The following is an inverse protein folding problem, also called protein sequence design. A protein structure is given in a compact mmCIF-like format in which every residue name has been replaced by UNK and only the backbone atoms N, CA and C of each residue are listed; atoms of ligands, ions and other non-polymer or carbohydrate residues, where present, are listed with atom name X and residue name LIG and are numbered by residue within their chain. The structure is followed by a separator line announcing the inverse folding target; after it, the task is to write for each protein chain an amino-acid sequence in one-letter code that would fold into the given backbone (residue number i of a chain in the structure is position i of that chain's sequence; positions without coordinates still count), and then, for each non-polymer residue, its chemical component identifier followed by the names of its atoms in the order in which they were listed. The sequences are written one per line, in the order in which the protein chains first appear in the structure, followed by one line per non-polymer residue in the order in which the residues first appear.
data_IF_680069791946
#
_entry.id   IF_680069791946
#
_cell.length_a   1.000
_cell.length_b   1.000
_cell.length_c   1.000
_cell.angle_alpha   90.00
_cell.angle_beta   90.00
_cell.angle_gamma   90.00
#
_symmetry.space_group_name_H-M   'P 1'
#
loop_
_entity.id
_entity.type
_entity.pdbx_description
1 polymer ?
#
# COMPACT_ATOMS: atom_id res chain seq x y z
N UNK A 1 1.00 2.20 -15.39
CA UNK A 1 0.20 2.44 -14.76
C UNK A 1 0.65 3.17 -13.37
N UNK A 2 -0.13 4.45 -12.83
CA UNK A 2 0.94 5.00 -11.77
C UNK A 2 -0.31 4.48 -10.36
N UNK A 3 0.16 4.38 -9.50
CA UNK A 3 -0.88 4.14 -8.10
C UNK A 3 -1.82 5.42 -7.79
N UNK A 4 -1.13 6.76 -8.34
CA UNK A 4 -1.94 8.11 -8.49
C UNK A 4 -3.53 7.48 -8.92
N UNK A 5 -3.22 7.40 -10.35
CA UNK A 5 -4.31 6.51 -11.27
C UNK A 5 -5.31 5.63 -10.75
N UNK A 6 -5.00 4.29 -10.00
CA UNK A 6 -5.37 3.80 -9.53
C UNK A 6 -6.56 3.78 -8.46
N UNK A 7 -5.69 4.92 -7.63
CA UNK A 7 -6.36 5.50 -6.27
C UNK A 7 -7.67 6.69 -6.77
N UNK A 8 -7.25 7.35 -8.11
CA UNK A 8 -8.47 7.97 -8.71
C UNK A 8 -9.49 7.20 -9.24
N UNK A 9 -8.96 6.28 -9.68
CA UNK A 9 -10.34 5.35 -10.38
C UNK A 9 -11.69 4.91 -9.09
N UNK A 10 -10.89 4.32 -7.61
CA UNK A 10 -11.79 4.45 -7.22
C UNK A 10 -12.31 5.72 -5.88
N UNK A 11 -11.62 7.16 -6.88
CA UNK A 11 -12.50 7.57 -5.79
C UNK A 11 -11.87 8.37 -4.65
N UNK A 12 -11.11 7.52 -4.55
CA UNK A 12 -9.70 8.70 -3.64
C UNK A 12 -9.16 9.73 -3.26
N UNK A 13 -9.08 9.92 -5.03
CA UNK A 13 -8.46 11.22 -5.14
C UNK A 13 -9.74 11.93 -6.41
N UNK A 14 -9.90 13.03 -5.81
CA UNK A 14 -10.79 13.90 -6.75
C UNK A 14 -10.15 13.96 -8.44
N UNK A 15 -10.78 14.06 -9.52
CA UNK A 15 -10.66 14.26 -10.90
C UNK A 15 -10.29 16.29 -10.76
N UNK A 16 -9.75 16.91 -11.71
CA UNK A 16 -9.87 18.35 -11.57
C UNK A 16 -10.93 18.41 -12.25
N UNK A 17 -11.69 17.64 -12.92
CA UNK A 17 -13.19 18.48 -13.24
C UNK A 17 -14.45 16.89 -13.26
N UNK A 18 -14.62 15.99 -12.24
CA UNK A 18 -15.08 15.16 -12.19
C UNK A 18 -16.18 14.93 -13.10
N UNK A 19 -16.26 14.18 -13.98
CA UNK A 19 -17.83 13.81 -14.93
C UNK A 19 -18.95 13.00 -14.11
N UNK A 20 -20.06 13.71 -14.23
CA UNK A 20 -20.90 12.53 -13.43
C UNK A 20 -20.53 11.18 -13.65
N UNK A 21 -20.31 10.71 -14.85
CA UNK A 21 -19.50 9.33 -14.68
C UNK A 21 -19.04 8.58 -14.22
N UNK A 22 -17.49 9.27 -14.03
CA UNK A 22 -16.64 9.40 -13.49
C UNK A 22 -16.61 9.26 -11.89
N UNK A 23 -17.71 9.77 -11.08
CA UNK A 23 -17.87 10.05 -9.73
C UNK A 23 -19.11 8.65 -9.41
N UNK A 24 -20.18 8.26 -10.87
CA UNK A 24 -20.75 7.20 -10.11
C UNK A 24 -19.76 5.71 -10.22
N UNK A 25 -19.03 5.31 -11.11
CA UNK A 25 -18.16 4.71 -11.22
C UNK A 25 -17.27 4.13 -10.49
N UNK A 26 -16.95 5.73 -9.38
CA UNK A 26 -16.13 5.54 -8.17
C UNK A 26 -16.97 5.02 -6.87
N UNK A 27 -18.28 5.55 -6.89
CA UNK A 27 -19.62 5.24 -6.15
C UNK A 27 -19.55 3.37 -6.21
N UNK A 28 -20.06 3.10 -7.12
CA UNK A 28 -20.37 1.83 -7.37
C UNK A 28 -19.01 0.94 -7.08
N UNK A 29 -17.44 1.70 -7.68
CA UNK A 29 -16.69 0.36 -6.92
C UNK A 29 -16.45 0.48 -5.24
N UNK A 30 -16.67 2.00 -4.96
CA UNK A 30 -16.68 2.10 -3.09
C UNK A 30 -17.88 1.24 -3.29
N UNK A 31 -18.86 0.93 -3.41
CA UNK A 31 -20.17 0.16 -2.63
C UNK A 31 -19.23 -1.42 -3.21
N UNK A 32 -18.89 -2.08 -3.94
CA UNK A 32 -18.47 -3.40 -4.10
C UNK A 32 -17.14 -3.66 -3.46
N UNK A 33 -16.52 -2.94 -3.11
CA UNK A 33 -15.30 -3.19 -1.94
C UNK A 33 -15.74 -3.48 -0.53
N UNK A 34 -17.12 -2.72 -0.47
CA UNK A 34 -17.70 -2.68 1.16
C UNK A 34 -18.57 -4.31 1.24
N UNK A 35 -19.38 -4.46 -0.20
CA UNK A 35 -19.97 -6.13 -0.25
C UNK A 35 -18.83 -7.46 -0.34
N UNK A 36 -17.80 -6.88 -0.87
CA UNK A 36 -16.42 -7.65 -0.83
C UNK A 36 -16.08 -8.20 0.32
N UNK A 37 -15.69 -6.73 1.31
CA UNK A 37 -15.55 -7.02 2.53
C UNK A 37 -16.16 -7.63 3.46
N UNK A 38 -17.77 -7.73 3.22
CA UNK A 38 -18.38 -8.47 3.78
C UNK A 38 -18.37 -9.76 3.63
N UNK A 39 -18.11 -10.09 1.82
CA UNK A 39 -18.22 -11.18 2.02
C UNK A 39 -16.84 -11.62 2.61
N UNK A 40 -15.45 -11.14 2.94
CA UNK A 40 -14.72 -12.10 3.31
C UNK A 40 -15.32 -12.17 4.79
N UNK A 41 -15.49 -11.37 5.17
CA UNK A 41 -16.00 -11.26 6.76
C UNK A 41 -16.78 -12.68 6.93
N UNK A 42 -17.64 -12.97 6.56
CA UNK A 42 -18.64 -13.82 6.17
C UNK A 42 -17.75 -15.28 6.20
N UNK A 43 -16.82 -15.06 5.56
CA UNK A 43 -16.03 -16.23 4.82
C UNK A 43 -15.26 -16.64 5.88
N UNK A 44 -14.66 -15.79 6.69
CA UNK A 44 -14.01 -16.28 8.00
C UNK A 44 -14.83 -16.35 8.68
N UNK A 45 -15.90 -15.58 9.28
CA UNK A 45 -16.76 -16.08 10.29
C UNK A 45 -17.20 -17.42 10.39
N UNK A 46 -17.32 -18.22 9.17
CA UNK A 46 -18.02 -19.76 9.03
C UNK A 46 -16.55 -20.64 9.25
N UNK A 47 -15.67 -19.91 8.51
CA UNK A 47 -14.61 -20.90 8.86
C UNK A 47 -14.01 -21.07 10.30
N UNK A 48 -14.13 -19.77 11.32
CA UNK A 48 -13.82 -20.40 12.52
C UNK A 48 -15.07 -21.01 13.49
N UNK A 49 -16.27 -21.10 12.49
CA UNK A 49 -17.02 -22.20 13.34
C UNK A 49 -16.70 -23.33 13.40
N UNK A 50 -15.96 -24.16 12.42
CA UNK A 50 -15.47 -25.17 12.32
C UNK A 50 -14.34 -25.76 13.24
N UNK A 51 -13.27 -24.79 13.28
CA UNK A 51 -11.91 -25.04 13.88
C UNK A 51 -11.50 -24.11 14.64
N UNK A 52 -11.22 -24.47 16.32
CA UNK A 52 -10.60 -23.27 16.85
C UNK A 52 -9.05 -23.05 17.00
N UNK A 53 -8.57 -24.26 16.21
CA UNK A 53 -7.28 -24.42 16.26
C UNK A 53 -6.69 -22.97 15.18
N UNK A 54 -7.60 -22.62 14.12
CA UNK A 54 -7.47 -21.66 12.94
C UNK A 54 -8.01 -20.16 13.76
N UNK A 55 -8.82 -20.04 14.93
CA UNK A 55 -9.41 -18.92 14.91
C UNK A 55 -8.24 -17.78 15.77
N UNK A 56 -7.16 -18.43 15.71
CA UNK A 56 -5.92 -16.74 16.02
C UNK A 56 -5.37 -15.79 14.44
N UNK A 57 -5.62 -17.35 14.05
CA UNK A 57 -4.81 -16.59 12.40
C UNK A 57 -6.30 -15.94 11.79
N UNK A 58 -7.88 -16.69 11.80
CA UNK A 58 -8.94 -16.06 11.50
C UNK A 58 -8.84 -14.65 12.40
N UNK A 59 -8.69 -14.09 13.12
CA UNK A 59 -8.24 -13.02 14.32
C UNK A 59 -7.20 -12.36 13.41
N UNK A 60 -6.54 -12.60 13.23
CA UNK A 60 -5.02 -12.25 12.39
C UNK A 60 -5.91 -11.14 11.11
N UNK A 61 -6.53 -12.27 10.32
CA UNK A 61 -7.02 -12.02 9.21
C UNK A 61 -8.01 -10.47 9.11
N UNK A 62 -8.83 -10.78 9.98
CA UNK A 62 -10.26 -10.11 10.34
C UNK A 62 -9.17 -8.65 10.78
N UNK A 63 -8.15 -8.76 11.66
CA UNK A 63 -7.22 -7.29 12.08
C UNK A 63 -7.28 -6.55 10.89
N UNK A 64 -6.64 -7.17 9.96
CA UNK A 64 -5.72 -6.82 8.48
C UNK A 64 -6.31 -6.06 7.77
N UNK A 65 -7.70 -6.91 7.41
CA UNK A 65 -8.93 -7.02 6.77
C UNK A 65 -9.76 -5.22 7.17
N UNK A 66 -9.66 -5.74 8.10
CA UNK A 66 -10.60 -4.39 9.17
C UNK A 66 -9.96 -3.05 8.56
N UNK A 67 -8.55 -2.80 9.37
CA UNK A 67 -7.44 -1.90 9.15
C UNK A 67 -7.72 -1.70 8.29
N UNK A 68 -7.64 -1.97 6.94
CA UNK A 68 -7.74 -1.90 5.54
C UNK A 68 -9.00 -0.79 5.05
N UNK A 69 -9.67 -1.56 5.39
CA UNK A 69 -11.74 -0.73 5.66
C UNK A 69 -11.38 0.73 5.80
N UNK A 70 -11.11 0.43 7.00
CA UNK A 70 -10.75 2.20 7.72
C UNK A 70 -9.65 2.87 7.26
N UNK A 71 -8.27 2.50 6.67
CA UNK A 71 -7.61 2.97 6.14
C UNK A 71 -8.89 4.10 4.73
N UNK A 72 -9.33 2.60 4.07
CA UNK A 72 -10.07 3.03 2.97
C UNK A 72 -11.14 4.54 3.34
N UNK A 73 -12.14 4.16 4.66
CA UNK A 73 -12.67 5.08 4.90
C UNK A 73 -12.03 6.45 5.07
N UNK A 74 -11.13 6.45 5.47
CA UNK A 74 -10.02 7.63 6.23
C UNK A 74 -9.48 8.06 4.86
N UNK A 75 -9.54 7.73 3.95
CA UNK A 75 -8.74 7.98 2.12
C UNK A 75 -9.92 9.02 1.42
N UNK A 76 -11.71 8.79 1.65
CA UNK A 76 -12.58 9.05 1.24
C UNK A 76 -13.12 10.30 2.23
N UNK A 77 -12.96 10.15 3.41
CA UNK A 77 -12.58 11.41 4.12
C UNK A 77 -11.99 12.79 3.76
N UNK A 78 -10.73 12.04 3.27
CA UNK A 78 -9.22 13.45 3.69
C UNK A 78 -9.35 13.25 1.96
N UNK A 79 -9.69 13.10 0.93
CA UNK A 79 -9.58 13.15 -0.29
C UNK A 79 -9.53 14.58 -1.28
N UNK A 80 -9.96 15.41 -0.05
CA UNK A 80 -10.00 16.65 -0.71
C UNK A 80 -8.00 17.69 -0.20
N UNK A 81 -7.91 16.76 1.04
CA UNK A 81 -6.64 17.39 1.58
C UNK A 81 -5.18 16.21 0.77
N UNK A 82 -5.65 15.10 0.48
CA UNK A 82 -4.70 14.05 -0.33
C UNK A 82 -4.54 14.73 -1.68
N UNK A 83 -6.23 15.35 -2.65
CA UNK A 83 -5.97 15.45 -4.04
C UNK A 83 -5.18 16.72 -4.22
N UNK A 84 -5.39 17.67 -3.43
CA UNK A 84 -4.25 18.90 -3.11
C UNK A 84 -2.85 18.53 -2.90
N UNK A 85 -2.43 17.67 -1.74
CA UNK A 85 -1.12 17.06 -1.96
C UNK A 85 -0.13 16.65 -2.59
N UNK A 86 -0.94 15.75 -3.63
CA UNK A 86 -0.41 15.28 -4.87
C UNK A 86 -0.31 15.59 -6.01
N UNK A 87 -1.29 17.02 -6.05
CA UNK A 87 -0.93 18.24 -6.91
C UNK A 87 0.52 19.00 -6.26
N UNK A 88 0.49 19.47 -5.19
CA UNK A 88 1.82 20.11 -4.63
C UNK A 88 2.83 19.18 -5.00
N UNK A 89 2.69 18.25 -4.80
CA UNK A 89 4.07 17.16 -5.11
C UNK A 89 4.30 16.56 -6.32
N UNK A 90 3.39 16.60 -7.30
CA UNK A 90 3.43 16.62 -8.52
C UNK A 90 4.67 18.05 -9.27
N UNK A 91 4.10 18.94 -8.83
CA UNK A 91 4.91 20.16 -9.14
C UNK A 91 6.43 20.15 -8.72
N UNK A 92 7.02 18.86 -8.20
CA UNK A 92 8.31 18.95 -7.69
C UNK A 92 8.63 17.87 -8.64
N UNK A 93 8.08 17.34 -9.18
CA UNK A 93 8.30 16.00 -10.15
C UNK A 93 9.61 16.18 -10.80
N UNK A 94 10.49 15.12 -11.05
CA UNK A 94 11.74 15.00 -12.37
C UNK A 94 11.16 13.77 -12.69
N UNK A 95 11.05 13.49 -14.30
CA UNK A 95 10.83 12.61 -14.90
C UNK A 95 11.69 10.59 -14.92
N UNK A 96 12.76 11.12 -14.13
CA UNK A 96 13.21 9.70 -13.49
C UNK A 96 12.49 9.23 -12.48
N UNK A 97 12.02 9.94 -11.68
CA UNK A 97 11.31 9.46 -10.25
C UNK A 97 10.08 9.12 -10.85
N UNK A 98 9.58 9.41 -12.07
CA UNK A 98 8.02 8.66 -12.39
C UNK A 98 8.50 7.56 -12.85
N UNK A 99 9.04 6.92 -13.73
CA UNK A 99 9.17 6.30 -14.55
C UNK A 99 9.72 4.79 -13.50
N UNK A 100 10.23 4.84 -12.59
CA UNK A 100 10.46 3.95 -11.34
C UNK A 100 9.17 4.09 -10.40
N UNK A 101 8.33 4.47 -10.33
CA UNK A 101 7.45 4.18 -8.91
C UNK A 101 6.33 3.96 -9.94
N UNK A 102 6.10 3.88 -11.38
CA UNK A 102 5.51 2.92 -12.66
C UNK A 102 6.20 1.80 -12.14
N UNK A 103 7.11 1.31 -12.33
CA UNK A 103 7.53 0.24 -12.89
C UNK A 103 7.28 -0.56 -11.13
N UNK A 104 7.71 -0.15 -9.99
CA UNK A 104 7.02 -0.57 -8.66
C UNK A 104 5.63 -0.58 -8.54
N UNK A 105 4.55 0.05 -8.86
CA UNK A 105 3.24 0.01 -9.47
C UNK A 105 2.75 -1.24 -9.96
N UNK A 106 3.63 -1.63 -11.43
CA UNK A 106 3.17 -2.39 -12.13
C UNK A 106 3.52 -3.87 -11.28
N UNK A 107 5.03 -3.94 -10.83
CA UNK A 107 5.16 -5.27 -10.05
C UNK A 107 4.20 -5.48 -9.32
N UNK A 108 3.57 -4.58 -8.02
CA UNK A 108 2.22 -4.62 -7.12
C UNK A 108 1.60 -5.51 -8.00
N UNK A 109 1.08 -4.37 -8.88
CA UNK A 109 0.20 -5.45 -9.62
C UNK A 109 0.26 -7.06 -10.24
N UNK A 110 1.59 -6.89 -10.54
CA UNK A 110 1.65 -8.37 -11.36
C UNK A 110 2.06 -9.43 -9.91
N UNK A 111 1.94 -8.86 -8.68
CA UNK A 111 1.76 -10.00 -7.63
C UNK A 111 0.06 -10.01 -7.22
N UNK A 112 -0.64 -9.86 -7.88
CA UNK A 112 -2.43 -9.97 -7.59
C UNK A 112 -2.15 -11.28 -8.39
N UNK A 113 -2.28 -11.02 -9.70
CA UNK A 113 -2.43 -11.91 -10.39
C UNK A 113 -1.47 -13.29 -10.22
N UNK A 114 -0.31 -13.04 -9.60
CA UNK A 114 0.37 -14.08 -8.99
C UNK A 114 0.06 -15.10 -8.21
N UNK A 115 -0.72 -14.17 -7.08
CA UNK A 115 -1.33 -14.81 -5.73
C UNK A 115 -2.25 -15.61 -6.25
N UNK A 116 -3.46 -14.97 -7.32
CA UNK A 116 -4.58 -15.68 -7.46
C UNK A 116 -4.57 -17.09 -8.21
N UNK A 117 -3.20 -16.75 -9.11
CA UNK A 117 -2.73 -17.99 -10.42
C UNK A 117 -2.09 -19.08 -8.82
N UNK A 118 -1.13 -18.64 -8.10
CA UNK A 118 -0.77 -19.66 -7.05
C UNK A 118 -1.88 -20.60 -6.69
N UNK A 119 -2.82 -19.72 -6.01
CA UNK A 119 -4.03 -20.54 -5.29
C UNK A 119 -4.76 -21.06 -6.08
N UNK A 120 -4.90 -20.99 -7.86
CA UNK A 120 -5.50 -21.93 -8.49
C UNK A 120 -5.02 -23.23 -8.92
N UNK A 121 -3.17 -23.39 -9.25
CA UNK A 121 -2.76 -23.95 -9.34
C UNK A 121 -2.99 -25.25 -7.77
N UNK A 122 -2.27 -24.67 -6.63
CA UNK A 122 -2.76 -25.33 -5.30
C UNK A 122 -3.89 -26.00 -5.33
N UNK A 123 -5.17 -25.41 -5.52
CA UNK A 123 -6.57 -25.99 -5.62
C UNK A 123 -6.75 -26.98 -6.52
N UNK A 124 -6.41 -26.98 -8.26
CA UNK A 124 -6.36 -28.01 -8.79
C UNK A 124 -5.34 -29.53 -8.68
N UNK A 125 -3.63 -28.52 -8.23
CA UNK A 125 -3.58 -29.60 -8.42
C UNK A 125 -2.25 -30.59 -6.91
N UNK A 126 -2.73 -29.98 -5.71
CA UNK A 126 -2.31 -29.64 -4.32
C UNK A 126 -3.52 -30.49 -3.60
N UNK A 127 -4.37 -30.80 -3.86
CA UNK A 127 -6.06 -31.84 -3.26
C UNK A 127 -6.33 -31.08 -2.21
N UNK A 128 -6.36 -29.83 -2.19
CA UNK A 128 -6.48 -29.27 -1.09
C UNK A 128 -7.78 -28.15 -0.46
N UNK A 129 -8.39 -29.71 -0.17
CA UNK A 129 -9.95 -28.71 -0.01
C UNK A 129 -10.37 -27.89 0.77
N UNK A 130 -8.87 -27.05 1.94
CA UNK A 130 -9.16 -26.18 1.92
C UNK A 130 -9.76 -24.85 1.15
N UNK A 131 -9.43 -24.79 0.23
CA UNK A 131 -9.88 -23.75 -0.85
C UNK A 131 -11.31 -23.83 -1.05
N UNK A 132 -12.06 -24.84 -1.00
CA UNK A 132 -13.27 -25.43 -1.10
C UNK A 132 -14.59 -25.28 -0.39
N UNK A 133 -13.69 -25.32 1.23
CA UNK A 133 -14.05 -24.92 2.35
C UNK A 133 -14.26 -23.50 2.20
N UNK A 134 -13.53 -22.29 2.11
CA UNK A 134 -12.78 -21.37 2.62
C UNK A 134 -13.86 -20.52 1.50
N UNK A 135 -13.76 -20.49 0.07
CA UNK A 135 -14.31 -19.71 -1.26
C UNK A 135 -15.53 -19.62 -1.70
N UNK A 136 -16.05 -21.29 -1.53
CA UNK A 136 -17.60 -21.80 -1.88
C UNK A 136 -18.69 -21.62 -0.39
N UNK A 137 -17.86 -21.59 0.44
CA UNK A 137 -18.97 -21.91 1.69
C UNK A 137 -19.63 -23.22 1.65
N UNK A 138 -18.83 -24.24 1.36
CA UNK A 138 -19.71 -25.55 1.75
C UNK A 138 -20.66 -25.85 0.28
N UNK A 139 -20.86 -25.56 -0.67
CA UNK A 139 -21.87 -25.36 -1.72
C UNK A 139 -21.16 -26.63 -2.75
N UNK A 140 -21.83 -27.33 -2.72
CA UNK A 140 -21.54 -28.01 -4.06
C UNK A 140 -21.55 -27.60 -5.41
N UNK A 141 -20.60 -27.78 -6.18
CA UNK A 141 -20.57 -27.02 -7.79
C UNK A 141 -20.47 -28.02 -8.22
N UNK A 142 -21.58 -28.40 -9.45
CA UNK A 142 -21.04 -29.48 -10.49
C UNK A 142 -20.23 -29.39 -11.63
N UNK A 143 -20.22 -28.22 -11.79
CA UNK A 143 -18.82 -27.48 -12.99
C UNK A 143 -17.96 -27.15 -12.48
N UNK A 144 -16.93 -27.88 -13.28
CA UNK A 144 -15.98 -27.77 -12.58
C UNK A 144 -15.05 -26.25 -13.21
N UNK A 145 -15.37 -26.04 -14.58
CA UNK A 145 -14.89 -24.60 -14.65
C UNK A 145 -15.45 -23.72 -14.06
N UNK A 146 -16.49 -24.15 -13.27
CA UNK A 146 -17.32 -22.54 -12.79
C UNK A 146 -16.43 -22.40 -11.61
N UNK A 147 -15.96 -23.59 -10.98
CA UNK A 147 -14.83 -23.75 -9.63
C UNK A 147 -13.29 -22.92 -9.46
N UNK A 148 -12.96 -23.21 -10.99
CA UNK A 148 -11.63 -22.84 -10.98
C UNK A 148 -11.98 -21.01 -11.33
N UNK A 149 -12.93 -20.77 -11.89
CA UNK A 149 -13.25 -19.25 -11.84
C UNK A 149 -13.21 -18.75 -10.81
N UNK A 150 -14.63 -18.86 -9.86
CA UNK A 150 -14.73 -18.82 -8.69
C UNK A 150 -14.05 -18.37 -7.13
N UNK A 151 -12.46 -19.39 -7.30
CA UNK A 151 -11.15 -19.84 -6.90
C UNK A 151 -10.12 -18.15 -6.86
N UNK A 152 -9.77 -18.41 -8.29
CA UNK A 152 -8.94 -17.24 -8.90
C UNK A 152 -9.75 -16.28 -8.77
N UNK A 153 -11.01 -15.65 -9.15
CA UNK A 153 -12.03 -14.78 -8.48
C UNK A 153 -11.79 -13.91 -7.66
N UNK A 154 -12.09 -14.55 -6.42
CA UNK A 154 -12.26 -14.76 -4.81
C UNK A 154 -10.56 -14.45 -4.32
N UNK A 155 -9.88 -14.87 -5.09
CA UNK A 155 -8.22 -15.05 -4.15
C UNK A 155 -7.38 -13.67 -5.21
N UNK A 156 -8.20 -13.30 -6.17
CA UNK A 156 -7.50 -11.90 -6.64
C UNK A 156 -8.22 -11.13 -5.83
N UNK A 157 -9.52 -11.20 -5.95
CA UNK A 157 -10.10 -9.95 -5.20
C UNK A 157 -9.44 -9.98 -3.45
N UNK A 158 -9.47 -10.66 -3.06
CA UNK A 158 -8.85 -10.88 -1.84
C UNK A 158 -7.53 -10.47 -1.70
N UNK A 159 -6.67 -10.46 -2.45
CA UNK A 159 -5.23 -9.98 -2.39
C UNK A 159 -5.54 -8.85 -2.97
N UNK A 160 -6.34 -8.07 -3.75
CA UNK A 160 -6.43 -6.83 -4.07
C UNK A 160 -7.07 -6.10 -2.88
N UNK A 161 -8.12 -6.50 -1.73
CA UNK A 161 -8.17 -6.07 -1.09
C UNK A 161 -7.06 -5.69 0.02
N UNK A 162 -6.64 -6.74 0.50
CA UNK A 162 -5.47 -7.12 1.71
C UNK A 162 -4.33 -8.37 0.81
N UNK A 163 -3.10 -7.31 0.59
CA UNK A 163 -2.62 -6.36 1.22
C UNK A 163 -2.28 -5.41 -0.13
N UNK A 164 -3.02 -5.83 -0.88
CA UNK A 164 -2.15 -4.72 -2.07
C UNK A 164 -2.87 -3.59 -2.14
N UNK A 165 -4.10 -2.87 -1.84
CA UNK A 165 -4.64 -1.48 -1.50
C UNK A 165 -3.69 -0.96 -0.92
N UNK A 166 -3.39 -1.40 0.86
CA UNK A 166 -2.33 -0.82 1.79
C UNK A 166 -1.39 -0.81 1.22
N UNK A 167 -0.82 -1.55 -0.02
CA UNK A 167 0.22 -1.14 -0.10
C UNK A 167 0.28 0.29 -1.22
N UNK A 168 -0.39 0.07 -2.51
CA UNK A 168 -0.37 1.40 -3.42
C UNK A 168 -0.56 2.35 -2.05
N UNK A 169 -1.41 2.81 -1.05
CA UNK A 169 -1.02 3.75 -0.10
C UNK A 169 0.18 3.84 0.24
N UNK A 170 0.47 3.30 0.81
CA UNK A 170 2.34 3.53 1.12
C UNK A 170 3.03 3.60 0.11
N UNK A 171 2.75 2.92 -1.24
CA UNK A 171 3.68 3.70 -2.49
C UNK A 171 3.44 5.33 -2.68
N UNK A 172 2.42 5.31 -2.52
CA UNK A 172 2.04 7.34 -2.60
C UNK A 172 2.47 7.63 -1.46
N UNK A 173 2.48 7.27 0.01
CA UNK A 173 3.47 8.37 0.92
C UNK A 173 4.39 8.45 0.64
N UNK A 174 5.24 7.19 0.29
CA UNK A 174 6.74 7.01 0.28
C UNK A 174 7.25 7.75 -1.15
N UNK A 175 6.39 7.65 -2.00
CA UNK A 175 6.61 8.49 -3.37
C UNK A 175 6.97 10.38 -2.81
N UNK A 176 5.54 10.40 -2.32
CA UNK A 176 5.76 12.16 -1.39
C UNK A 176 7.07 12.17 -0.95
N UNK A 177 7.35 11.23 0.08
CA UNK A 177 8.74 11.27 1.06
C UNK A 177 9.85 11.20 -0.02
N UNK A 178 9.90 10.59 -0.72
CA UNK A 178 10.95 10.65 -2.23
C UNK A 178 11.33 11.62 -2.60
N UNK A 179 10.54 12.24 -3.22
CA UNK A 179 10.22 13.64 -3.95
C UNK A 179 11.26 14.57 -2.79
N UNK A 180 10.36 15.07 -2.01
CA UNK A 180 11.10 15.88 -1.03
C UNK A 180 12.45 15.56 -0.52
N UNK A 181 12.63 14.70 -0.18
CA UNK A 181 14.56 14.00 -0.28
C UNK A 181 15.00 14.07 -1.72
N UNK A 182 14.82 13.90 -2.52
CA UNK A 182 15.53 13.99 -3.59
C UNK A 182 15.13 15.76 -3.87
N UNK A 183 14.61 16.27 -3.67
CA UNK A 183 14.83 17.84 -3.99
C UNK A 183 15.43 18.37 -3.48
N UNK A 184 15.35 18.22 -1.80
CA UNK A 184 16.57 18.46 -0.85
C UNK A 184 17.49 18.25 -1.20
N UNK A 185 18.16 17.05 -1.57
CA UNK A 185 19.57 16.22 -2.30
C UNK A 185 20.09 17.49 -3.52
N UNK A 186 19.21 17.48 -4.22
CA UNK A 186 19.51 18.40 -5.04
C UNK A 186 19.59 19.75 -4.93
N UNK A 187 19.07 20.57 -4.42
CA UNK A 187 19.08 21.88 -3.47
C UNK A 187 20.40 22.01 -2.72
N UNK A 188 20.97 20.46 -2.01
CA UNK A 188 22.39 20.44 -1.09
C UNK A 188 23.21 20.45 -2.45
N UNK A 189 23.65 19.61 -3.74
CA UNK A 189 24.24 19.73 -4.64
C UNK A 189 24.33 20.76 -5.17
N UNK A 190 23.40 21.72 -5.59
CA UNK A 190 23.34 23.01 -6.34
C UNK A 190 24.45 24.17 -5.16
N UNK A 191 23.96 23.76 -4.22
CA UNK A 191 24.76 24.86 -3.35
C UNK A 191 25.90 24.82 -3.06
N UNK A 192 26.28 23.43 -2.86
CA UNK A 192 27.84 23.05 -3.11
C UNK A 192 28.18 23.22 -4.12
N UNK A 193 28.19 23.18 -5.35
CA UNK A 193 28.65 23.69 -6.65
C UNK A 193 28.46 25.21 -6.53
N UNK A 194 28.02 26.20 -6.09
CA UNK A 194 27.88 27.46 -6.01
C UNK A 194 29.20 28.26 -5.38
N UNK A 195 30.28 28.96 -5.87
CA UNK A 195 31.53 29.87 -5.97
C UNK A 195 31.20 30.51 -4.54
N UNK A 196 31.98 30.64 -3.88
CA UNK A 196 31.77 31.85 -2.78
C UNK A 196 31.86 33.02 -3.06
N UNK A 197 32.37 33.59 -4.27
CA UNK A 197 32.04 34.53 -5.18
C UNK A 197 30.76 35.17 -5.33
N UNK A 198 29.88 34.19 -5.83
CA UNK A 198 28.23 33.74 -6.61
C UNK A 198 27.33 34.01 -4.89
N UNK A 199 28.00 33.31 -3.87
CA UNK A 199 27.40 33.27 -2.42
C UNK A 199 26.79 34.58 -2.19
N UNK A 200 25.60 35.44 -2.48
CA UNK A 200 24.97 36.22 -2.35
C UNK A 200 23.54 36.18 -0.80
N UNK A 201 23.41 36.86 0.12
CA UNK A 201 22.08 36.99 0.31
C UNK A 201 20.91 36.47 0.18
N UNK A 202 20.64 36.91 -0.91
CA UNK A 202 19.93 36.99 -1.82
C UNK A 202 19.59 35.69 -2.61
N UNK A 203 20.37 34.82 -3.08
CA UNK A 203 20.96 33.28 -3.33
C UNK A 203 20.76 32.58 -1.97
N UNK A 204 21.21 32.78 -0.45
CA UNK A 204 21.10 32.10 0.73
C UNK A 204 19.60 32.30 0.92
N UNK A 205 18.93 33.10 0.77
CA UNK A 205 17.20 33.27 0.71
C UNK A 205 16.40 32.58 0.03
N UNK A 206 16.59 32.48 -1.66
CA UNK A 206 16.24 31.76 -1.90
C UNK A 206 15.98 30.32 -1.84
N UNK A 207 17.44 29.29 -1.43
CA UNK A 207 17.40 28.60 -1.26
C UNK A 207 16.71 27.92 0.32
N UNK A 208 16.82 28.87 1.24
CA UNK A 208 16.35 28.90 2.37
C UNK A 208 14.70 28.65 2.18
N UNK A 209 14.15 29.65 1.28
CA UNK A 209 12.80 29.76 0.56
C UNK A 209 12.41 28.36 0.11
N UNK A 210 12.72 27.72 -0.39
CA UNK A 210 12.86 26.56 -1.38
C UNK A 210 12.68 25.58 -0.34
N UNK A 211 13.66 25.29 0.80
CA UNK A 211 13.87 24.48 1.80
C UNK A 211 12.76 24.75 2.75
N UNK A 212 12.24 25.99 2.95
CA UNK A 212 10.88 26.18 3.65
C UNK A 212 9.62 25.40 2.85
N UNK A 213 9.69 25.44 1.77
CA UNK A 213 8.05 24.94 0.81
C UNK A 213 8.34 23.16 1.08
N UNK A 214 9.80 22.76 1.08
CA UNK A 214 9.65 21.49 1.19
C UNK A 214 9.32 20.77 2.42
N UNK A 215 9.22 21.77 3.39
CA UNK A 215 9.16 21.12 4.85
C UNK A 215 7.49 21.39 5.04
N UNK A 216 7.12 22.52 4.63
CA UNK A 216 5.84 22.79 4.26
C UNK A 216 4.77 21.50 4.11
N UNK A 217 5.46 21.04 2.62
CA UNK A 217 4.81 20.21 1.99
C UNK A 217 5.07 18.57 2.75
N UNK A 218 6.10 18.27 3.92
CA UNK A 218 6.07 16.80 4.85
C UNK A 218 5.27 17.31 6.07
N UNK A 219 5.17 18.45 6.21
CA UNK A 219 3.99 18.89 7.30
C UNK A 219 2.71 18.47 6.83
N UNK A 220 2.07 18.74 5.85
CA UNK A 220 0.95 18.41 5.29
C UNK A 220 1.04 16.94 4.20
N UNK A 221 2.27 16.53 3.97
CA UNK A 221 2.04 14.90 4.10
C UNK A 221 1.60 14.27 5.16
N UNK A 222 2.64 14.70 6.64
CA UNK A 222 2.39 13.92 7.56
C UNK A 222 1.14 14.08 8.14
N UNK A 223 0.28 15.57 8.01
CA UNK A 223 -0.94 15.41 8.74
C UNK A 223 -2.17 14.48 7.88
N UNK A 224 -2.04 14.01 6.52
CA UNK A 224 -2.36 13.63 5.90
C UNK A 224 -2.47 11.85 6.42
N UNK A 225 -1.22 11.45 6.05
CA UNK A 225 -0.68 10.66 6.07
C UNK A 225 -0.77 9.49 7.23
N UNK A 226 -0.12 10.17 8.48
CA UNK A 226 0.36 10.01 9.35
C UNK A 226 -0.65 9.01 10.48
N UNK A 227 -2.17 9.16 10.40
CA UNK A 227 -2.93 8.17 11.31
C UNK A 227 -3.32 6.43 10.39
N UNK A 228 -3.01 6.71 8.67
CA UNK A 228 -3.30 5.81 7.63
C UNK A 228 -2.08 5.01 7.89
N UNK A 229 -0.93 5.64 8.01
CA UNK A 229 0.34 4.98 7.71
C UNK A 229 0.42 4.01 9.33
N UNK A 230 0.08 4.59 10.20
CA UNK A 230 -0.12 4.13 11.62
C UNK A 230 -0.78 2.35 11.59
N UNK A 231 -1.45 2.62 10.86
CA UNK A 231 -2.87 1.92 11.10
C UNK A 231 -2.19 0.67 10.42
N UNK A 232 -1.63 1.29 8.75
CA UNK A 232 -1.30 0.13 7.95
C UNK A 232 0.17 -0.58 9.00
N UNK A 233 0.98 0.05 9.52
CA UNK A 233 2.13 0.02 10.59
C UNK A 233 1.51 -1.61 11.19
N UNK A 234 0.71 -0.86 12.15
CA UNK A 234 0.02 -1.93 13.39
C UNK A 234 -0.17 -3.20 12.59
N UNK A 235 -1.24 -3.12 11.43
CA UNK A 235 -1.59 -4.23 10.40
C UNK A 235 -0.64 -4.85 10.00
N UNK A 236 0.57 -4.36 9.79
CA UNK A 236 1.37 -5.14 8.60
C UNK A 236 3.02 -6.15 10.25
N UNK A 237 2.87 -5.53 10.78
CA UNK A 237 3.29 -5.89 12.13
C UNK A 237 2.80 -7.06 12.84
N UNK A 238 1.68 -6.83 13.25
CA UNK A 238 0.48 -7.82 13.58
C UNK A 238 0.92 -9.05 12.96
N UNK A 239 0.36 -8.91 11.71
CA UNK A 239 0.82 -9.78 9.85
C UNK A 239 2.20 -10.74 10.34
N UNK A 240 3.39 -10.02 10.40
CA UNK A 240 4.84 -10.75 10.81
C UNK A 240 4.54 -11.50 12.00
N UNK A 241 4.04 -10.48 13.04
CA UNK A 241 4.13 -11.85 14.27
C UNK A 241 3.53 -12.81 14.14
N UNK A 242 2.13 -12.38 13.66
CA UNK A 242 0.95 -14.10 13.75
C UNK A 242 2.08 -15.10 13.03
N UNK A 243 2.26 -14.20 11.87
CA UNK A 243 3.07 -15.40 11.01
C UNK A 243 4.37 -15.85 10.99
N UNK A 244 5.19 -15.06 12.49
CA UNK A 244 6.17 -15.97 12.75
C UNK A 244 5.72 -17.29 14.12
N UNK A 245 4.64 -16.52 14.45
CA UNK A 245 3.59 -17.43 15.63
C UNK A 245 3.69 -18.89 14.29
N UNK A 246 2.97 -18.86 13.61
CA UNK A 246 2.55 -19.64 13.14
C UNK A 246 3.42 -20.98 12.43
N UNK A 247 4.64 -19.68 11.66
CA UNK A 247 5.84 -20.69 11.34
C UNK A 247 6.45 -21.33 12.97
N UNK A 248 6.41 -20.80 13.68
CA UNK A 248 7.34 -21.33 14.94
C UNK A 248 6.37 -22.70 15.23
N UNK A 249 4.95 -22.89 15.53
CA UNK A 249 4.17 -23.53 16.01
C UNK A 249 3.82 -24.35 15.28
N UNK A 250 3.29 -24.37 14.42
CA UNK A 250 2.17 -25.19 12.84
C UNK A 250 3.51 -25.98 12.06
N UNK A 251 3.79 -27.71 12.54
CA UNK A 251 3.98 -28.85 12.27
C UNK A 251 3.26 -29.07 10.79
N UNK A 252 3.63 -28.53 9.75
CA UNK A 252 2.81 -28.78 8.34
C UNK A 252 2.87 -30.43 7.98
N UNK A 253 1.46 -30.82 8.92
CA UNK A 253 0.95 -32.18 8.01
C UNK A 253 -0.37 -31.91 6.74
N UNK A 254 -0.27 -32.51 5.77
CA UNK A 254 -0.83 -32.15 4.71
C UNK A 254 -2.48 -31.49 4.53
N UNK A 255 -2.68 -31.11 3.88
CA UNK A 255 -3.62 -29.66 3.54
C UNK A 255 -2.64 -28.41 3.84
N UNK A 256 -1.41 -27.96 3.89
CA UNK A 256 -1.02 -26.80 4.76
C UNK A 256 -0.36 -25.76 3.57
N UNK A 257 -0.26 -26.22 2.09
CA UNK A 257 0.10 -25.61 1.01
C UNK A 257 -0.89 -24.50 0.51
N UNK A 258 -1.92 -24.44 0.59
CA UNK A 258 -2.73 -22.79 0.44
C UNK A 258 -2.40 -22.06 1.61
N UNK A 259 -2.18 -22.62 2.72
CA UNK A 259 -2.19 -21.87 4.17
C UNK A 259 -0.38 -21.27 3.97
N UNK A 260 0.45 -22.00 3.72
CA UNK A 260 1.63 -21.51 3.71
C UNK A 260 1.93 -20.92 2.51
N UNK A 261 1.24 -20.97 1.04
CA UNK A 261 0.75 -19.92 -0.18
C UNK A 261 0.61 -18.88 0.39
N UNK A 262 -0.42 -18.49 1.35
CA UNK A 262 -1.16 -17.18 1.77
C UNK A 262 -0.15 -16.68 3.01
N UNK A 263 0.47 -17.34 3.54
CA UNK A 263 1.14 -16.78 4.74
C UNK A 263 2.31 -16.20 3.81
N UNK A 264 3.30 -17.10 2.96
CA UNK A 264 4.53 -16.30 2.59
C UNK A 264 4.03 -14.90 1.58
N UNK A 265 2.88 -14.99 1.09
CA UNK A 265 2.38 -13.35 -0.13
C UNK A 265 2.13 -12.57 0.89
N UNK A 266 1.05 -13.12 1.52
CA UNK A 266 1.02 -11.70 2.96
C UNK A 266 2.28 -11.19 3.81
N UNK A 267 3.13 -12.09 4.07
CA UNK A 267 4.14 -11.74 4.72
C UNK A 267 5.40 -11.57 3.98
N UNK A 268 5.82 -11.57 3.01
CA UNK A 268 6.60 -10.60 2.26
C UNK A 268 6.03 -9.17 1.79
N UNK A 269 4.67 -9.48 1.23
CA UNK A 269 4.48 -8.31 1.25
C UNK A 269 4.36 -7.50 2.24
N UNK A 270 3.70 -7.67 3.40
CA UNK A 270 4.30 -6.64 4.72
C UNK A 270 5.17 -6.38 4.65
N UNK A 271 6.34 -7.03 4.76
CA UNK A 271 7.69 -6.84 5.23
C UNK A 271 8.28 -5.51 4.49
N UNK A 272 8.06 -5.76 2.64
CA UNK A 272 8.54 -4.83 1.44
C UNK A 272 7.45 -3.29 2.27
N UNK A 273 6.41 -3.53 2.55
CA UNK A 273 5.77 -2.37 2.74
C UNK A 273 6.18 -1.69 4.08
N UNK A 274 6.51 -2.42 5.03
CA UNK A 274 7.11 -2.23 6.13
C UNK A 274 8.61 -0.90 5.94
N UNK A 275 9.26 -2.39 5.42
CA UNK A 275 10.87 -1.33 4.72
C UNK A 275 10.60 -0.32 4.12
N UNK A 276 9.37 -0.06 3.19
CA UNK A 276 9.36 1.30 2.61
C UNK A 276 8.94 2.19 3.45
N UNK A 277 8.07 1.64 4.26
CA UNK A 277 7.40 2.72 5.17
C UNK A 277 8.50 3.49 6.32
N UNK A 278 9.55 2.61 6.51
CA UNK A 278 10.43 3.36 7.40
C UNK A 278 11.94 3.42 6.43
N UNK A 279 12.25 3.19 5.45
CA UNK A 279 13.82 3.61 4.52
C UNK A 279 13.53 4.72 4.22
N UNK A 280 12.65 5.02 3.61
CA UNK A 280 12.19 6.34 2.37
C UNK A 280 11.88 7.66 3.11
N UNK A 281 11.37 7.69 3.85
CA UNK A 281 11.21 8.81 4.72
C UNK A 281 12.26 9.61 5.60
N UNK A 282 12.87 8.18 6.14
CA UNK A 282 13.81 8.27 6.88
C UNK A 282 15.14 8.43 5.98
N UNK A 283 15.25 8.98 4.94
CA UNK A 283 16.46 9.81 3.45
C UNK A 283 15.97 11.00 4.38
N UNK A 284 14.61 11.42 4.12
CA UNK A 284 14.52 13.44 4.55
C UNK A 284 14.87 13.58 5.52
N UNK A 285 15.52 13.57 6.73
CA UNK A 285 16.11 14.34 7.94
C UNK A 285 17.42 14.03 7.72
N UNK A 286 17.87 13.07 6.74
CA UNK A 286 19.16 12.90 6.46
C UNK A 286 19.99 14.39 5.14
N UNK A 287 19.07 14.17 4.49
CA UNK A 287 19.20 14.90 3.23
C UNK A 287 18.81 16.56 3.85
N UNK A 288 17.64 16.41 4.67
CA UNK A 288 18.01 17.74 5.68
C UNK A 288 19.30 18.41 6.22
N UNK A 289 19.73 17.53 6.77
CA UNK A 289 21.13 17.90 8.11
C UNK A 289 22.31 17.89 6.71
N UNK A 290 22.36 17.20 5.46
CA UNK A 290 23.13 18.03 4.43
C UNK A 290 22.69 19.16 3.76
N UNK A 291 21.91 19.61 3.75
CA UNK A 291 21.89 21.07 3.36
C UNK A 291 21.86 22.07 4.46
N UNK A 292 21.61 21.51 5.83
CA UNK A 292 21.98 22.89 6.71
C UNK A 292 23.36 22.49 7.14
N UNK A 293 24.30 21.15 7.07
CA UNK A 293 25.90 21.75 6.97
C UNK A 293 26.13 21.99 5.39
N UNK A 294 25.93 22.61 3.74
CA UNK A 294 26.15 22.88 3.41
C UNK A 294 25.82 24.52 3.66
N UNK A 295 24.64 24.63 3.87
CA UNK A 295 24.77 25.86 3.90
C UNK A 295 25.88 26.64 5.21
N UNK A 296 25.73 26.23 5.80
CA UNK A 296 26.64 26.79 7.12
C UNK A 296 27.91 26.79 6.75
N UNK A 297 28.56 26.00 5.64
CA UNK A 297 29.92 26.13 5.05
C UNK A 297 30.23 27.46 4.43
N UNK A 298 28.96 27.83 3.81
CA UNK A 298 29.04 29.01 2.80
C UNK A 298 28.56 30.20 3.42
N UNK A 299 28.55 30.33 4.90
CA UNK A 299 28.21 31.62 5.81
C UNK A 299 29.33 31.84 6.52
#
# INVERSE_FOLDING_TARGET
MSAVTILKWFGFIQNHNPSFKSTFIAAILQISMVVIYLDIFVMYFIATAHDNLLLKIVVEKLYSISTTMIVMVMLIRRRRALTSLLNKTYFICHPFSQKMINTITSCVLILLFSYGATFLLIYKYGGDDYALVFFFYKMPLESEMLKHLIVYSKAFVYFFFYPTFSNLVVLVFCTACHRCSHSLSNLSKELEKCSSKTFTVDVQVKYLKCRRRIIKLLEKTQDVFSPIIFLICSASFSCCFAMLGQLIFYSYKNGGLSFLSDTLFNSLSALISLISMFWIPGEVPIEMNKFDQAITKEV
#
